data_IF_751979171608
#
_entry.id   IF_751979171608
#
_cell.length_a   1.000
_cell.length_b   1.000
_cell.length_c   1.000
_cell.angle_alpha   90.00
_cell.angle_beta   90.00
_cell.angle_gamma   90.00
#
_symmetry.space_group_name_H-M   'P 1'
#
loop_
_entity.id
_entity.type
_entity.pdbx_description
1 polymer ?
#
# COMPACT_ATOMS: atom_id res chain seq x y z
N UNK A 1 -3.36 9.24 -24.59
CA UNK A 1 -2.71 8.63 -23.31
C UNK A 1 -3.24 9.00 -21.95
N UNK A 2 -4.52 8.88 -21.15
CA UNK A 2 -4.54 9.38 -19.72
C UNK A 2 -3.47 9.75 -18.77
N UNK A 3 -3.15 10.47 -18.18
CA UNK A 3 -2.53 11.21 -16.97
C UNK A 3 -3.02 10.24 -15.89
N UNK A 4 -3.93 9.83 -15.92
CA UNK A 4 -4.67 8.79 -15.18
C UNK A 4 -3.91 7.60 -14.77
N UNK A 5 -2.71 6.77 -15.47
CA UNK A 5 -2.36 5.73 -15.74
C UNK A 5 -1.07 5.33 -14.69
N UNK A 6 -0.27 7.00 -14.98
CA UNK A 6 0.83 6.54 -14.03
C UNK A 6 0.79 7.20 -12.98
N UNK A 7 -0.73 7.78 -11.83
CA UNK A 7 -0.66 7.67 -10.69
C UNK A 7 -0.44 6.83 -9.91
N UNK A 8 -1.55 5.80 -10.32
CA UNK A 8 -1.72 4.37 -9.65
C UNK A 8 -1.04 3.61 -8.93
N UNK A 9 0.56 4.04 -8.81
CA UNK A 9 1.49 3.21 -8.84
C UNK A 9 2.41 3.61 -8.10
N UNK A 10 2.63 4.51 -7.92
CA UNK A 10 3.97 5.16 -7.39
C UNK A 10 4.65 4.43 -6.27
N UNK A 11 4.23 3.90 -5.34
CA UNK A 11 4.27 3.08 -4.08
C UNK A 11 4.75 1.72 -5.17
N UNK A 12 3.85 0.95 -5.62
CA UNK A 12 4.74 -0.24 -6.02
C UNK A 12 5.72 0.15 -7.62
N UNK A 13 5.96 1.00 -8.24
CA UNK A 13 7.11 1.46 -9.26
C UNK A 13 7.86 1.39 -8.19
N UNK A 14 8.32 2.48 -7.02
CA UNK A 14 9.33 2.21 -5.89
C UNK A 14 9.79 1.04 -5.18
N UNK A 15 8.73 0.24 -5.19
CA UNK A 15 9.46 -1.33 -4.82
C UNK A 15 10.18 -2.25 -6.20
N UNK A 16 9.42 -1.72 -7.29
CA UNK A 16 10.09 -2.70 -8.64
C UNK A 16 11.08 -1.86 -8.53
N UNK A 17 11.77 -0.83 -8.89
CA UNK A 17 12.48 -0.10 -9.25
C UNK A 17 14.18 -0.35 -7.94
N UNK A 18 13.59 -0.76 -6.33
CA UNK A 18 14.21 -1.02 -5.31
C UNK A 18 14.87 -2.70 -5.45
N UNK A 19 13.68 -2.82 -6.03
CA UNK A 19 13.83 -4.86 -6.28
C UNK A 19 15.37 -4.78 -7.44
N UNK A 20 14.65 -4.12 -8.47
CA UNK A 20 15.63 -4.01 -9.49
C UNK A 20 17.35 -3.96 -9.29
N UNK A 21 17.58 -2.58 -8.44
CA UNK A 21 18.38 -2.02 -8.09
C UNK A 21 19.26 -2.97 -6.48
N UNK A 22 18.66 -3.51 -5.86
CA UNK A 22 19.26 -4.39 -4.96
C UNK A 22 19.91 -5.71 -5.42
N UNK A 23 18.63 -6.23 -6.52
CA UNK A 23 19.24 -7.42 -7.17
C UNK A 23 20.92 -7.36 -8.33
N UNK A 24 20.75 -6.29 -8.26
CA UNK A 24 22.03 -5.47 -9.68
C UNK A 24 22.89 -5.38 -8.34
N UNK A 25 22.91 -4.80 -7.26
CA UNK A 25 24.04 -4.95 -6.43
C UNK A 25 24.81 -6.32 -5.58
N UNK A 26 23.53 -7.01 -5.23
CA UNK A 26 24.00 -8.10 -4.90
C UNK A 26 24.59 -9.32 -6.44
N UNK A 27 23.82 -9.18 -7.59
CA UNK A 27 24.94 -10.02 -8.58
C UNK A 27 25.65 -9.22 -8.85
N UNK A 28 26.46 -7.98 -8.35
CA UNK A 28 27.37 -7.58 -8.67
C UNK A 28 29.01 -7.74 -7.72
N UNK A 29 28.21 -7.92 -6.05
CA UNK A 29 29.02 -8.36 -5.04
C UNK A 29 29.38 -9.75 -5.29
N UNK A 30 28.40 -10.74 -5.37
CA UNK A 30 28.65 -12.02 -5.74
C UNK A 30 28.71 -12.60 -6.96
N UNK A 31 29.27 -11.92 -7.80
CA UNK A 31 30.13 -12.04 -9.11
C UNK A 31 28.74 -13.38 -10.01
N UNK A 32 27.65 -13.62 -9.71
CA UNK A 32 26.18 -14.09 -10.46
C UNK A 32 25.84 -12.75 -11.12
N UNK A 33 25.23 -13.95 -12.45
CA UNK A 33 24.35 -13.24 -13.36
C UNK A 33 23.28 -13.26 -13.03
N UNK A 34 21.89 -12.05 -12.81
CA UNK A 34 20.34 -12.20 -12.37
C UNK A 34 19.81 -11.49 -13.58
N UNK A 35 18.94 -12.23 -14.41
CA UNK A 35 18.70 -11.55 -15.55
C UNK A 35 16.74 -11.36 -15.17
N UNK A 36 16.51 -10.26 -15.38
CA UNK A 36 15.25 -9.53 -14.82
C UNK A 36 14.04 -9.39 -16.06
N UNK A 37 12.90 -10.57 -16.17
CA UNK A 37 12.23 -9.90 -16.99
C UNK A 37 11.35 -9.13 -16.40
N UNK A 38 10.73 -7.72 -16.62
CA UNK A 38 9.64 -7.31 -15.97
C UNK A 38 8.48 -6.66 -16.86
N UNK A 39 7.74 -7.01 -16.51
CA UNK A 39 6.23 -6.43 -17.54
C UNK A 39 4.92 -5.93 -16.42
N UNK A 40 4.01 -4.94 -16.64
CA UNK A 40 3.01 -4.66 -16.03
C UNK A 40 2.14 -4.25 -16.73
N UNK A 41 0.95 -4.95 -16.00
CA UNK A 41 -0.75 -5.12 -16.97
C UNK A 41 -1.00 -4.37 -16.95
N UNK A 42 -1.03 -3.37 -15.46
CA UNK A 42 -1.95 -1.77 -15.44
C UNK A 42 -3.05 -1.99 -15.46
N UNK A 43 -3.42 -2.94 -14.47
CA UNK A 43 -4.38 -3.73 -13.61
C UNK A 43 -5.65 -3.65 -14.87
N UNK A 44 -4.99 -4.75 -15.60
CA UNK A 44 -5.68 -5.03 -16.64
C UNK A 44 -5.54 -6.64 -16.35
N UNK A 45 -6.25 -7.62 -16.22
CA UNK A 45 -6.22 -8.81 -15.31
C UNK A 45 -6.04 -9.97 -16.53
N UNK A 46 -6.58 -9.49 -17.75
CA UNK A 46 -5.97 -10.64 -19.14
C UNK A 46 -4.57 -9.96 -19.59
N UNK A 47 -4.63 -8.98 -19.38
CA UNK A 47 -2.58 -8.57 -19.90
C UNK A 47 -1.48 -9.34 -18.54
N UNK A 48 -2.49 -9.50 -17.15
CA UNK A 48 -1.40 -9.77 -16.07
C UNK A 48 -1.79 -11.54 -16.09
N UNK A 49 -2.87 -11.96 -16.51
CA UNK A 49 -2.29 -13.52 -16.70
C UNK A 49 -1.61 -13.97 -18.35
N UNK A 50 -1.65 -13.23 -19.31
CA UNK A 50 -0.53 -13.11 -20.30
C UNK A 50 0.62 -12.90 -19.80
N UNK A 51 0.92 -12.42 -19.19
CA UNK A 51 2.37 -11.80 -18.52
C UNK A 51 3.05 -13.15 -17.78
N UNK A 52 1.67 -13.74 -16.66
CA UNK A 52 2.03 -14.75 -16.51
C UNK A 52 2.38 -16.29 -16.51
N UNK A 53 1.53 -16.53 -17.79
CA UNK A 53 1.57 -17.49 -18.49
C UNK A 53 3.03 -17.93 -19.20
N UNK A 54 3.09 -16.28 -19.94
CA UNK A 54 4.43 -15.74 -20.61
C UNK A 54 5.66 -16.90 -19.76
N UNK A 55 5.80 -16.06 -18.54
CA UNK A 55 7.12 -16.09 -17.41
C UNK A 55 7.03 -17.88 -17.18
N UNK A 56 5.60 -18.62 -17.12
CA UNK A 56 5.44 -20.10 -17.08
C UNK A 56 5.89 -21.19 -17.80
N UNK A 57 5.64 -20.50 -19.37
CA UNK A 57 6.72 -21.10 -20.37
C UNK A 57 7.96 -20.48 -20.54
N UNK A 58 8.02 -19.24 -20.63
CA UNK A 58 10.09 -19.35 -20.72
C UNK A 58 10.51 -19.89 -19.54
N UNK A 59 9.84 -20.58 -18.32
CA UNK A 59 10.55 -21.20 -17.22
C UNK A 59 11.40 -20.37 -16.29
N UNK A 60 10.94 -19.52 -16.25
CA UNK A 60 11.88 -18.32 -14.98
C UNK A 60 12.45 -19.21 -13.99
N UNK A 61 12.98 -18.59 -13.00
CA UNK A 61 13.68 -19.54 -12.33
C UNK A 61 13.02 -19.26 -10.82
N UNK A 62 11.96 -17.80 -11.32
CA UNK A 62 11.66 -17.30 -10.00
C UNK A 62 10.74 -16.16 -10.40
N UNK A 63 9.70 -16.24 -9.44
CA UNK A 63 8.02 -15.18 -10.01
C UNK A 63 7.97 -14.26 -9.29
N UNK A 64 8.05 -12.34 -9.23
CA UNK A 64 7.63 -11.64 -8.08
C UNK A 64 6.45 -11.22 -8.48
N UNK A 65 5.64 -11.69 -7.42
CA UNK A 65 3.98 -10.75 -7.74
C UNK A 65 4.01 -9.39 -6.90
N UNK A 66 4.13 -8.18 -7.24
CA UNK A 66 3.78 -6.79 -6.55
C UNK A 66 2.14 -6.60 -6.78
N UNK A 67 1.69 -6.75 -5.39
CA UNK A 67 0.22 -6.45 -5.29
C UNK A 67 -0.69 -7.43 -4.98
N UNK A 68 -1.76 -7.70 -4.13
CA UNK A 68 -2.48 -8.86 -3.89
C UNK A 68 -2.96 -9.28 -5.06
N UNK A 69 -3.57 -8.46 -5.83
CA UNK A 69 -4.65 -8.98 -7.51
C UNK A 69 -3.50 -10.41 -7.93
N UNK A 70 -1.86 -9.86 -8.00
CA UNK A 70 -1.16 -10.11 -8.59
C UNK A 70 -0.24 -11.58 -8.18
N UNK A 71 -0.31 -11.65 -7.09
CA UNK A 71 0.20 -12.76 -6.03
C UNK A 71 -0.99 -13.66 -6.06
N UNK A 72 -2.06 -13.43 -6.47
CA UNK A 72 -3.22 -14.89 -6.11
C UNK A 72 -3.31 -14.85 -7.53
N UNK A 73 -2.90 -14.04 -8.84
CA UNK A 73 -3.20 -14.64 -10.12
C UNK A 73 -2.14 -15.68 -10.50
N UNK A 74 -0.62 -15.35 -9.85
CA UNK A 74 0.70 -16.23 -9.87
C UNK A 74 0.62 -17.37 -8.77
N UNK A 75 -0.29 -17.75 -8.01
CA UNK A 75 -0.13 -18.68 -7.39
C UNK A 75 -1.28 -19.51 -7.74
N UNK A 76 -2.38 -19.48 -8.41
CA UNK A 76 -3.39 -19.79 -9.03
C UNK A 76 -3.14 -20.47 -10.37
N UNK A 77 -1.84 -19.55 -11.06
CA UNK A 77 -1.17 -20.16 -12.84
C UNK A 77 -0.34 -21.44 -12.15
N UNK A 78 1.07 -21.17 -10.90
CA UNK A 78 1.80 -22.34 -10.45
C UNK A 78 0.70 -23.60 -9.89
N UNK A 79 -0.38 -22.99 -9.37
CA UNK A 79 -1.57 -24.74 -9.01
C UNK A 79 -2.00 -25.20 -10.34
N UNK A 80 -2.66 -24.04 -11.16
CA UNK A 80 -3.18 -24.90 -12.77
C UNK A 80 -1.82 -25.51 -13.47
N UNK A 81 -0.68 -24.73 -13.55
CA UNK A 81 0.15 -25.55 -15.03
C UNK A 81 0.56 -26.76 -14.14
N UNK A 82 0.78 -26.70 -12.80
CA UNK A 82 1.70 -27.83 -12.12
C UNK A 82 3.41 -27.58 -12.24
N UNK A 83 3.48 -26.06 -12.01
CA UNK A 83 5.06 -25.62 -12.14
C UNK A 83 5.54 -25.76 -10.49
N UNK A 84 6.64 -25.60 -10.95
CA UNK A 84 7.59 -26.09 -9.47
C UNK A 84 8.19 -24.57 -9.29
N UNK A 85 7.63 -23.46 -10.31
CA UNK A 85 8.18 -22.09 -9.97
C UNK A 85 8.01 -21.38 -8.62
N UNK A 86 9.03 -20.87 -7.94
CA UNK A 86 8.85 -20.31 -6.87
C UNK A 86 7.91 -18.88 -6.89
N UNK A 87 7.80 -18.29 -6.11
CA UNK A 87 6.80 -17.06 -6.13
C UNK A 87 7.01 -16.49 -5.17
N UNK A 88 7.70 -15.06 -5.31
CA UNK A 88 7.74 -14.34 -4.22
C UNK A 88 6.71 -12.82 -4.14
N UNK A 89 5.94 -12.83 -2.99
CA UNK A 89 5.08 -11.64 -3.32
C UNK A 89 5.84 -10.27 -2.56
N UNK A 90 5.49 -9.03 -3.18
CA UNK A 90 5.49 -8.08 -2.54
C UNK A 90 4.34 -7.22 -2.03
N UNK A 91 4.19 -6.17 -1.15
CA UNK A 91 3.03 -5.46 -0.71
C UNK A 91 2.11 -6.05 -0.66
N UNK A 92 1.81 -7.31 0.15
CA UNK A 92 0.55 -7.89 0.13
C UNK A 92 0.17 -7.76 1.45
N UNK A 93 -1.27 -7.00 1.25
CA UNK A 93 -1.98 -6.60 3.20
C UNK A 93 -1.80 -7.34 3.59
N UNK A 94 -2.63 -8.30 3.39
CA UNK A 94 -3.48 -9.88 4.37
C UNK A 94 -3.12 -11.25 3.58
N UNK A 95 -1.75 -11.88 3.75
CA UNK A 95 -1.29 -12.87 3.16
C UNK A 95 -1.91 -14.12 3.53
N UNK A 96 -2.22 -14.40 4.64
CA UNK A 96 -3.24 -15.08 5.37
C UNK A 96 -4.91 -15.30 4.91
N UNK A 97 -5.54 -13.81 5.35
CA UNK A 97 -6.54 -13.84 4.39
C UNK A 97 -7.08 -13.62 2.62
N UNK A 98 -6.25 -13.42 1.99
CA UNK A 98 -5.78 -13.79 0.31
C UNK A 98 -5.68 -15.08 0.20
N UNK A 99 -5.17 -15.71 1.71
CA UNK A 99 -5.25 -17.49 1.52
C UNK A 99 -4.03 -17.98 0.42
N UNK A 100 -2.62 -17.15 0.36
CA UNK A 100 -1.47 -17.09 0.11
C UNK A 100 -0.85 -18.20 0.65
N UNK A 101 -0.61 -18.34 1.65
CA UNK A 101 0.56 -18.67 2.59
C UNK A 101 -0.48 -19.62 3.82
N UNK A 102 -0.58 -20.34 4.20
CA UNK A 102 -0.83 -21.05 5.74
C UNK A 102 -0.37 -20.54 6.75
N UNK A 103 0.99 -20.01 6.95
CA UNK A 103 0.72 -19.46 8.36
C UNK A 103 2.11 -18.14 7.69
N UNK A 104 2.14 -17.28 8.12
CA UNK A 104 2.93 -16.36 8.55
C UNK A 104 4.50 -17.02 8.43
N UNK A 105 4.87 -17.62 9.45
CA UNK A 105 5.80 -18.15 9.83
C UNK A 105 6.35 -19.29 9.31
N UNK A 106 5.68 -20.33 8.77
CA UNK A 106 5.31 -21.26 7.30
C UNK A 106 4.79 -21.28 6.67
N UNK A 107 4.91 -20.30 5.09
CA UNK A 107 3.87 -20.73 4.22
C UNK A 107 3.38 -21.75 3.89
N UNK A 108 3.78 -22.77 4.02
CA UNK A 108 3.60 -24.10 3.81
C UNK A 108 3.42 -24.57 1.85
N UNK A 109 3.68 -23.72 1.42
CA UNK A 109 3.88 -24.15 -0.11
C UNK A 109 5.01 -23.26 -0.97
N UNK A 110 5.05 -23.07 -2.20
CA UNK A 110 5.76 -22.36 -2.97
C UNK A 110 5.91 -21.00 -3.27
N UNK A 111 4.94 -20.57 -2.42
CA UNK A 111 4.76 -18.44 -2.15
C UNK A 111 5.13 -18.00 -0.59
N UNK A 112 6.13 -17.32 -0.62
CA UNK A 112 6.00 -16.21 0.60
C UNK A 112 6.49 -14.96 -0.30
N UNK A 113 6.98 -14.73 0.67
CA UNK A 113 7.20 -13.00 0.52
C UNK A 113 7.09 -11.63 1.40
N UNK A 114 6.99 -10.30 1.10
CA UNK A 114 6.93 -9.12 1.91
C UNK A 114 5.23 -8.88 1.91
N UNK A 115 4.80 -8.28 3.34
CA UNK A 115 3.78 -7.63 3.72
C UNK A 115 3.56 -6.24 4.00
N UNK A 116 3.19 -5.35 2.96
CA UNK A 116 2.50 -4.02 4.02
C UNK A 116 1.76 -3.88 4.70
N UNK A 117 1.34 -4.70 5.75
CA UNK A 117 0.37 -4.64 5.93
C UNK A 117 0.25 -3.38 7.17
N UNK A 118 -1.33 -3.41 7.53
CA UNK A 118 -1.46 -1.61 7.90
C UNK A 118 -1.43 -1.76 8.85
N UNK A 119 -1.22 -1.17 9.77
CA UNK A 119 -1.42 -0.66 11.18
C UNK A 119 -2.49 0.22 11.69
N UNK A 120 -3.35 -0.24 11.58
CA UNK A 120 -5.15 0.71 10.91
C UNK A 120 -5.13 1.04 12.38
N UNK A 121 -5.09 0.40 13.33
CA UNK A 121 -5.40 0.69 15.03
C UNK A 121 -4.63 1.79 15.21
N UNK A 122 -2.72 1.99 14.74
CA UNK A 122 -1.67 3.40 14.80
C UNK A 122 -2.51 4.34 14.42
N UNK A 123 -3.02 4.52 12.75
CA UNK A 123 -3.37 5.87 12.33
C UNK A 123 -4.69 6.37 13.01
N UNK A 124 -5.63 5.26 13.85
CA UNK A 124 -6.50 5.93 15.05
C UNK A 124 -6.57 6.52 16.01
N UNK A 125 -5.05 6.17 16.09
CA UNK A 125 -4.42 6.68 17.59
C UNK A 125 -3.80 8.11 17.00
N UNK A 126 -3.09 8.14 15.83
CA UNK A 126 -3.07 9.44 15.25
C UNK A 126 -4.10 9.97 14.92
N UNK A 127 -5.56 10.19 14.99
CA UNK A 127 -6.56 10.41 14.51
C UNK A 127 -6.53 11.28 15.88
N UNK A 128 -7.25 10.73 16.97
CA UNK A 128 -7.49 10.45 18.09
C UNK A 128 -6.16 11.80 18.76
N UNK A 129 -4.95 11.31 18.47
CA UNK A 129 -3.81 12.39 19.37
C UNK A 129 -4.12 13.71 18.60
N UNK A 130 -4.51 13.86 17.69
CA UNK A 130 -4.54 15.31 17.03
C UNK A 130 -5.93 15.92 17.46
N UNK A 131 -7.17 15.00 17.81
CA UNK A 131 -8.36 15.84 18.16
C UNK A 131 -8.61 14.42 18.72
N UNK A 132 -8.54 14.82 20.18
CA UNK A 132 -9.24 14.09 21.12
C UNK A 132 -10.51 13.99 21.14
N UNK A 133 -11.12 15.14 20.92
CA UNK A 133 -12.41 15.55 21.10
C UNK A 133 -13.66 14.75 20.06
N UNK A 134 -12.86 14.14 19.06
CA UNK A 134 -13.61 13.87 17.54
C UNK A 134 -14.83 12.87 18.04
N UNK A 135 -15.67 13.40 17.22
CA UNK A 135 -16.74 12.60 17.24
C UNK A 135 -17.57 11.73 16.33
N UNK A 136 -16.64 12.19 15.34
CA UNK A 136 -17.47 11.56 14.09
C UNK A 136 -16.32 11.46 13.13
N UNK A 137 -15.86 10.11 12.44
CA UNK A 137 -15.22 9.94 11.25
C UNK A 137 -15.57 9.33 10.10
N UNK A 138 -15.47 9.78 9.15
CA UNK A 138 -15.48 9.73 7.75
C UNK A 138 -14.42 8.08 7.05
N UNK A 139 -14.97 6.93 6.73
CA UNK A 139 -14.32 6.16 6.07
C UNK A 139 -14.72 6.39 4.42
N UNK A 140 -13.86 5.98 3.84
CA UNK A 140 -13.82 6.34 2.41
C UNK A 140 -13.13 5.02 1.94
N UNK A 141 -13.14 4.36 1.02
CA UNK A 141 -12.68 3.06 0.17
C UNK A 141 -13.50 2.27 -1.25
N UNK A 142 -13.20 1.34 -1.71
CA UNK A 142 -13.63 0.78 -2.78
C UNK A 142 -14.07 -0.60 -1.90
N UNK A 143 -15.31 -1.09 -2.19
CA UNK A 143 -15.48 -2.54 -1.64
C UNK A 143 -15.39 -3.76 -2.63
N UNK A 144 -14.64 -3.14 -3.30
CA UNK A 144 -13.87 -4.49 -4.13
C UNK A 144 -12.57 -4.41 -4.80
N UNK A 145 -11.83 -3.65 -3.56
CA UNK A 145 -10.80 -3.94 -2.96
C UNK A 145 -10.34 -4.33 -1.70
N UNK A 146 -9.95 -5.49 -1.64
CA UNK A 146 -9.17 -6.91 -0.93
C UNK A 146 -8.52 -6.05 0.31
N UNK A 147 -7.73 -5.25 -0.19
CA UNK A 147 -6.73 -4.55 0.83
C UNK A 147 -7.30 -3.39 1.57
N UNK A 148 -9.09 -3.32 1.40
CA UNK A 148 -9.48 -2.17 2.28
C UNK A 148 -10.34 -3.00 3.49
N UNK A 149 -10.91 -4.01 3.48
CA UNK A 149 -11.53 -4.84 4.03
C UNK A 149 -11.16 -5.26 5.15
N UNK A 150 -9.98 -5.66 5.36
CA UNK A 150 -9.84 -6.13 6.62
C UNK A 150 -9.65 -4.54 7.49
N UNK A 151 -8.73 -3.69 7.19
CA UNK A 151 -8.45 -2.17 7.69
C UNK A 151 -9.84 -0.96 8.11
N UNK A 152 -10.66 -1.21 6.87
CA UNK A 152 -12.00 -0.96 7.70
C UNK A 152 -12.72 -1.20 8.62
N UNK A 153 -12.72 -2.81 8.60
CA UNK A 153 -13.43 -3.14 9.70
C UNK A 153 -12.61 -3.08 11.16
N UNK A 154 -11.38 -3.38 10.91
CA UNK A 154 -10.71 -2.76 12.64
C UNK A 154 -10.23 -1.45 12.53
N UNK A 155 -10.94 -0.45 11.92
CA UNK A 155 -10.97 1.12 12.01
C UNK A 155 -12.64 1.56 12.88
N UNK A 156 -13.14 0.81 11.90
CA UNK A 156 -14.89 0.81 12.19
C UNK A 156 -14.84 0.01 13.83
N UNK A 157 -14.53 -1.04 13.94
CA UNK A 157 -14.19 -1.53 15.67
C UNK A 157 -13.67 -0.79 16.51
N UNK A 158 -12.23 -0.30 16.27
CA UNK A 158 -11.16 0.82 17.22
C UNK A 158 -12.25 2.14 17.60
N UNK A 159 -12.89 2.77 16.64
CA UNK A 159 -13.66 4.15 16.19
C UNK A 159 -14.58 3.97 17.49
N UNK A 160 -15.82 2.96 17.20
CA UNK A 160 -17.05 2.58 17.97
C UNK A 160 -16.98 2.35 19.40
N UNK A 161 -15.78 1.31 19.54
CA UNK A 161 -15.60 1.12 20.73
C UNK A 161 -14.57 2.32 21.87
N UNK A 162 -14.99 3.48 20.82
CA UNK A 162 -14.20 4.91 21.81
C UNK A 162 -15.61 5.51 22.07
N UNK A 163 -16.96 5.15 21.08
CA UNK A 163 -17.57 6.06 21.09
C UNK A 163 -18.07 7.40 20.02
N UNK A 164 -17.27 6.63 19.34
CA UNK A 164 -17.17 7.52 18.10
C UNK A 164 -17.89 7.08 16.79
N UNK A 165 -18.73 8.14 16.64
CA UNK A 165 -19.70 7.73 15.36
C UNK A 165 -18.64 7.48 14.16
N UNK A 166 -19.35 6.13 12.96
CA UNK A 166 -18.43 6.08 11.73
C UNK A 166 -19.37 6.35 10.54
N UNK A 167 -19.19 7.03 9.67
CA UNK A 167 -20.04 7.05 8.55
C UNK A 167 -18.84 6.64 7.33
N UNK A 168 -19.02 5.04 6.83
CA UNK A 168 -18.94 5.12 5.58
C UNK A 168 -19.32 5.62 4.02
N UNK A 169 -18.53 5.43 2.85
CA UNK A 169 -18.94 6.28 2.03
C UNK A 169 -17.93 5.27 0.98
N UNK A 170 -18.39 5.12 -0.44
CA UNK A 170 -17.75 3.96 -1.11
C UNK A 170 -17.80 4.48 -2.48
N UNK A 171 -17.06 4.28 -3.15
CA UNK A 171 -16.87 4.48 -4.54
C UNK A 171 -16.06 3.78 -5.76
N UNK A 172 -16.40 2.98 -6.31
CA UNK A 172 -15.77 2.37 -7.70
C UNK A 172 -15.07 3.09 -9.04
N UNK A 173 -15.35 4.23 -8.90
CA UNK A 173 -14.62 5.16 -10.16
C UNK A 173 -14.36 6.39 -9.24
N UNK A 174 -13.89 7.18 -9.89
CA UNK A 174 -13.29 8.43 -9.61
C UNK A 174 -14.20 9.58 -9.74
N UNK A 175 -15.54 9.04 -10.11
CA UNK A 175 -16.49 10.40 -10.06
C UNK A 175 -17.58 9.92 -8.80
N UNK A 176 -18.03 8.33 -8.55
CA UNK A 176 -18.35 7.57 -7.16
C UNK A 176 -17.32 7.82 -5.72
N UNK A 177 -16.58 7.91 -5.92
CA UNK A 177 -15.34 8.69 -4.89
C UNK A 177 -15.53 9.85 -4.79
N UNK A 178 -15.46 10.79 -5.73
CA UNK A 178 -16.24 12.22 -5.95
C UNK A 178 -17.37 12.53 -5.28
N UNK A 179 -18.05 11.99 -5.61
CA UNK A 179 -19.38 12.00 -4.99
C UNK A 179 -19.77 11.47 -3.17
N UNK A 180 -18.96 10.34 -3.03
CA UNK A 180 -18.57 9.65 -1.99
C UNK A 180 -17.74 10.71 -0.86
N UNK A 181 -16.35 11.81 -1.41
CA UNK A 181 -15.92 12.63 -0.54
C UNK A 181 -17.04 13.78 -0.33
N UNK A 182 -17.66 14.47 -1.59
CA UNK A 182 -19.32 15.47 -0.81
C UNK A 182 -19.57 14.61 -0.40
N UNK A 183 -20.15 13.65 0.07
CA UNK A 183 -21.28 13.29 1.04
C UNK A 183 -20.55 13.57 2.55
N UNK A 184 -19.55 12.71 2.52
CA UNK A 184 -18.60 12.89 3.69
C UNK A 184 -18.97 14.53 4.83
N UNK A 185 -18.34 15.72 3.69
CA UNK A 185 -18.22 16.54 3.78
C UNK A 185 -19.39 16.75 4.36
N UNK A 186 -20.50 16.60 3.72
CA UNK A 186 -22.16 17.53 4.54
C UNK A 186 -22.69 16.38 5.49
N UNK A 187 -22.44 14.90 5.70
CA UNK A 187 -21.93 14.55 6.87
C UNK A 187 -21.80 15.18 7.91
N UNK A 188 -20.94 15.66 8.26
CA UNK A 188 -20.35 16.45 8.99
C UNK A 188 -19.11 15.81 9.74
N UNK A 189 -18.40 14.90 9.01
CA UNK A 189 -17.38 14.19 9.52
C UNK A 189 -16.18 15.06 9.96
N UNK A 190 -15.19 14.59 10.77
CA UNK A 190 -13.93 15.67 11.57
C UNK A 190 -12.98 14.91 10.65
N UNK A 191 -12.55 13.68 10.37
CA UNK A 191 -10.85 13.39 10.03
C UNK A 191 -12.02 12.19 8.98
N UNK A 192 -11.27 11.55 7.91
CA UNK A 192 -11.82 10.44 6.97
C UNK A 192 -10.56 10.06 6.62
N UNK A 193 -10.63 8.69 6.94
CA UNK A 193 -9.48 7.14 7.02
C UNK A 193 -9.51 6.80 5.67
N UNK A 194 -8.77 6.14 4.86
CA UNK A 194 -8.52 5.27 3.80
C UNK A 194 -7.56 4.87 3.80
N UNK A 195 -7.94 3.27 3.79
CA UNK A 195 -6.21 2.41 3.92
C UNK A 195 -5.85 1.96 2.56
N UNK A 196 -5.27 1.30 1.95
CA UNK A 196 -4.04 1.23 0.90
C UNK A 196 -5.34 0.64 -0.09
N UNK A 197 -6.36 1.50 -0.21
CA UNK A 197 -6.66 1.23 -1.86
C UNK A 197 -6.52 1.94 -3.09
N UNK A 198 -6.53 1.34 -4.06
CA UNK A 198 -5.81 1.52 -5.64
C UNK A 198 -6.80 2.73 -5.66
N UNK A 199 -7.96 2.43 -6.07
CA UNK A 199 -9.07 3.13 -7.03
C UNK A 199 -9.21 4.06 -5.92
N UNK A 200 -9.32 4.50 -4.33
CA UNK A 200 -9.47 5.82 -3.75
C UNK A 200 -7.74 6.87 -4.26
N UNK A 201 -7.08 6.35 -3.91
CA UNK A 201 -5.27 6.84 -4.62
C UNK A 201 -5.28 7.49 -5.71
N UNK A 202 -5.93 6.66 -6.79
CA UNK A 202 -6.50 7.35 -8.01
C UNK A 202 -7.51 8.42 -8.33
N UNK A 203 -7.94 8.70 -7.03
CA UNK A 203 -8.77 9.54 -7.47
C UNK A 203 -8.42 11.11 -6.34
N UNK A 204 -7.39 10.59 -5.84
CA UNK A 204 -6.94 11.39 -4.59
C UNK A 204 -6.71 13.03 -5.17
N UNK A 205 -6.20 12.81 -6.43
CA UNK A 205 -5.34 14.20 -6.84
C UNK A 205 -7.06 15.30 -7.01
N UNK A 206 -8.39 14.40 -7.32
CA UNK A 206 -9.55 14.43 -8.07
C UNK A 206 -10.31 14.97 -6.16
N UNK A 207 -9.95 14.86 -5.45
CA UNK A 207 -11.03 14.80 -3.73
C UNK A 207 -10.04 16.20 -2.61
N UNK A 208 -8.69 15.65 -3.19
CA UNK A 208 -8.27 16.33 -1.92
C UNK A 208 -8.53 17.56 -1.48
N UNK A 209 -8.42 18.42 -2.24
CA UNK A 209 -9.29 19.92 -2.11
C UNK A 209 -10.90 19.87 -1.56
N UNK A 210 -11.63 19.09 -1.86
CA UNK A 210 -12.88 19.19 -1.09
C UNK A 210 -12.58 19.07 0.26
N UNK A 211 -11.88 17.87 0.68
CA UNK A 211 -11.49 17.59 2.35
C UNK A 211 -10.42 18.79 2.73
N UNK A 212 -9.13 18.98 2.01
CA UNK A 212 -8.61 20.51 2.45
C UNK A 212 -9.73 21.88 2.96
N UNK A 213 -10.61 22.57 1.59
CA UNK A 213 -11.66 23.44 1.73
C UNK A 213 -12.49 23.39 2.99
N UNK A 214 -12.62 21.59 3.03
CA UNK A 214 -13.55 21.83 4.03
C UNK A 214 -13.11 22.02 5.53
N UNK A 215 -11.67 21.84 5.89
CA UNK A 215 -10.87 21.84 7.02
C UNK A 215 -11.18 19.92 7.30
N UNK A 216 -10.83 19.20 6.68
CA UNK A 216 -11.29 17.67 7.29
C UNK A 216 -10.28 17.29 6.98
N UNK A 217 -9.31 16.71 7.50
CA UNK A 217 -7.80 15.72 7.69
C UNK A 217 -8.07 14.57 6.82
N UNK A 218 -7.61 14.15 5.76
CA UNK A 218 -7.70 12.89 5.11
C UNK A 218 -6.20 11.93 5.68
N UNK A 219 -6.70 11.14 6.58
CA UNK A 219 -5.63 10.13 7.11
C UNK A 219 -5.48 8.86 5.92
N UNK A 220 -4.12 8.19 6.06
CA UNK A 220 -4.29 7.35 4.40
C UNK A 220 -3.33 6.44 5.08
N UNK A 221 -3.02 5.34 4.42
CA UNK A 221 -2.42 3.79 4.37
C UNK A 221 -1.24 3.95 3.85
N UNK A 222 -1.01 4.98 3.18
CA UNK A 222 0.11 4.84 2.36
C UNK A 222 0.72 6.81 1.85
N UNK A 223 2.17 6.80 1.49
CA UNK A 223 2.77 8.17 1.21
C UNK A 223 2.53 8.74 0.14
N UNK A 224 1.67 7.51 -0.82
CA UNK A 224 1.57 8.45 -2.53
C UNK A 224 0.19 9.17 -2.10
N UNK A 225 -0.64 8.90 -1.13
CA UNK A 225 -2.19 9.77 -1.00
C UNK A 225 -1.35 10.97 -0.60
N UNK A 226 -0.70 11.25 0.63
CA UNK A 226 -0.02 12.65 1.13
C UNK A 226 0.81 12.99 -0.03
N UNK A 227 1.64 12.36 -1.34
CA UNK A 227 2.37 13.28 -2.40
C UNK A 227 1.04 13.76 -3.04
N UNK A 228 0.05 12.62 -3.33
CA UNK A 228 -1.53 13.29 -3.96
C UNK A 228 -2.54 14.31 -3.43
N UNK A 229 -2.01 14.71 -2.36
CA UNK A 229 -2.53 15.84 -1.77
C UNK A 229 -3.77 15.25 -0.33
N UNK A 230 -3.44 13.96 0.26
CA UNK A 230 -3.87 13.61 1.81
C UNK A 230 -3.24 14.70 2.46
N UNK A 231 -3.64 14.59 3.42
CA UNK A 231 -2.97 15.10 5.05
C UNK A 231 -1.82 14.72 5.08
N UNK A 232 -2.37 13.18 5.57
CA UNK A 232 -0.96 12.22 6.00
C UNK A 232 -1.16 10.75 5.35
N UNK A 233 -0.04 10.32 4.83
CA UNK A 233 0.15 8.90 4.66
C UNK A 233 0.93 8.56 5.76
N UNK A 234 0.30 6.71 6.06
CA UNK A 234 0.83 6.23 7.08
C UNK A 234 1.34 4.81 6.58
N UNK A 235 2.34 4.51 6.76
CA UNK A 235 2.49 2.91 6.63
C UNK A 235 4.12 2.09 6.23
N UNK A 236 4.11 1.63 5.19
CA UNK A 236 5.62 1.12 4.90
C UNK A 236 6.42 1.83 4.22
N UNK A 237 7.54 2.08 4.20
CA UNK A 237 8.50 2.37 3.37
C UNK A 237 8.93 1.70 2.26
N UNK A 238 8.40 2.22 0.96
CA UNK A 238 7.39 1.32 -0.23
C UNK A 238 9.56 0.98 -1.09
N UNK A 239 10.66 1.77 -0.61
CA UNK A 239 11.73 1.87 -1.10
C UNK A 239 12.48 0.34 -0.66
N UNK A 240 12.51 0.42 1.28
CA UNK A 240 12.67 -0.91 1.99
C UNK A 240 12.04 -1.89 1.82
N UNK A 241 10.71 -2.05 1.49
CA UNK A 241 10.43 -2.87 1.13
C UNK A 241 10.75 -3.73 -0.34
N UNK A 242 10.89 -3.40 -1.41
CA UNK A 242 11.66 -3.62 -2.40
C UNK A 242 13.10 -3.91 -2.07
N UNK A 243 13.69 -3.52 -1.37
CA UNK A 243 15.41 -4.08 -0.94
C UNK A 243 14.94 -5.41 -0.27
N UNK A 244 14.26 -5.15 0.89
CA UNK A 244 13.98 -6.76 1.33
C UNK A 244 13.36 -7.92 0.67
N UNK A 245 12.29 -6.91 -0.59
CA UNK A 245 12.21 -8.42 -1.41
C UNK A 245 12.78 -9.09 -1.85
N UNK A 246 13.39 -7.75 -2.95
CA UNK A 246 14.90 -8.51 -3.56
C UNK A 246 16.07 -9.29 -2.43
N UNK A 247 16.37 -9.15 -1.20
CA UNK A 247 17.11 -9.53 -0.41
C UNK A 247 16.01 -11.42 -0.09
N UNK A 248 14.81 -11.22 0.30
CA UNK A 248 14.04 -12.38 0.18
C UNK A 248 14.58 -13.72 -1.16
N UNK A 249 14.28 -12.29 -2.54
CA UNK A 249 14.58 -13.30 -3.84
C UNK A 249 16.08 -14.06 -4.11
N UNK A 250 17.01 -13.09 -3.18
CA UNK A 250 18.26 -13.55 -2.99
C UNK A 250 18.25 -14.81 -2.23
N UNK A 251 18.01 -15.41 -1.35
CA UNK A 251 17.90 -16.22 -0.11
C UNK A 251 16.95 -17.32 -0.79
N UNK A 252 15.96 -17.40 -1.43
CA UNK A 252 15.78 -18.53 -2.10
C UNK A 252 16.35 -18.77 -3.71
N UNK A 253 16.86 -18.24 -4.33
CA UNK A 253 17.33 -18.23 -5.29
C UNK A 253 18.94 -18.81 -5.50
N UNK A 254 19.22 -17.94 -4.38
CA UNK A 254 21.20 -18.33 -4.66
C UNK A 254 21.65 -18.54 -3.23
N UNK A 255 20.81 -18.71 -2.24
CA UNK A 255 21.06 -19.26 -0.75
C UNK A 255 20.64 -20.68 -0.39
N UNK A 256 19.27 -20.85 -1.62
CA UNK A 256 18.62 -22.14 -1.54
C UNK A 256 17.54 -22.42 -0.26
N UNK A 257 16.74 -21.02 0.16
CA UNK A 257 16.01 -21.15 1.03
C UNK A 257 14.64 -21.56 0.64
N UNK A 258 13.45 -22.86 1.06
CA UNK A 258 12.55 -23.34 0.53
C UNK A 258 11.33 -21.94 0.76
N UNK A 259 10.82 -21.74 -0.01
CA UNK A 259 9.40 -20.77 0.40
C UNK A 259 8.91 -21.36 1.25
N UNK A 260 8.40 -22.38 1.00
CA UNK A 260 7.43 -22.95 2.42
C UNK A 260 7.72 -22.81 3.52
N UNK A 261 8.82 -22.56 4.22
CA UNK A 261 9.60 -22.56 5.34
C UNK A 261 10.35 -21.12 5.59
N UNK A 262 10.60 -20.48 4.78
CA UNK A 262 10.92 -18.90 4.38
C UNK A 262 9.80 -18.06 5.33
N UNK A 263 9.98 -17.40 6.26
CA UNK A 263 8.47 -16.53 6.77
C UNK A 263 8.33 -15.47 6.08
N UNK A 264 6.99 -15.16 5.85
CA UNK A 264 6.73 -13.71 5.40
C UNK A 264 7.44 -12.50 6.38
N UNK A 265 7.85 -11.49 5.35
CA UNK A 265 8.00 -10.46 6.70
C UNK A 265 6.97 -9.22 6.49
N UNK A 266 6.87 -9.37 7.84
CA UNK A 266 6.34 -8.13 7.89
C UNK A 266 6.87 -7.05 8.30
N UNK A 267 6.36 -5.99 7.98
CA UNK A 267 6.68 -4.57 8.43
C UNK A 267 6.45 -4.02 9.36
N UNK A 268 7.20 -3.36 10.36
CA UNK A 268 6.49 -2.54 11.22
C UNK A 268 5.96 -1.10 10.86
N UNK A 269 4.39 -0.76 10.71
CA UNK A 269 4.73 0.53 10.40
C UNK A 269 4.98 1.56 11.17
N UNK A 270 5.42 2.71 10.48
CA UNK A 270 5.81 3.74 11.54
C UNK A 270 6.22 5.26 10.90
N UNK A 271 6.49 5.36 9.67
CA UNK A 271 6.23 6.41 8.96
C UNK A 271 5.35 6.89 8.88
N UNK A 272 4.53 8.63 9.28
CA UNK A 272 4.30 9.31 8.99
C UNK A 272 4.94 10.24 7.95
N UNK A 273 4.10 10.23 7.01
CA UNK A 273 4.25 11.05 5.48
C UNK A 273 3.27 12.09 5.95
N UNK A 274 4.02 13.72 5.92
CA UNK A 274 2.27 14.69 6.13
C UNK A 274 2.93 15.72 4.83
N UNK A 275 1.86 15.64 4.42
CA UNK A 275 1.75 17.08 3.32
C UNK A 275 1.63 18.54 3.89
N UNK A 276 2.76 19.15 3.42
CA UNK A 276 2.90 20.14 4.66
C UNK A 276 1.83 21.64 3.89
N UNK A 277 1.57 21.60 2.84
CA UNK A 277 0.55 22.70 2.21
C UNK A 277 -1.12 22.42 2.54
N UNK A 278 -1.20 20.94 2.77
CA UNK A 278 -2.40 20.32 3.43
C UNK A 278 -3.01 20.50 4.58
N UNK A 279 -1.50 20.47 5.04
CA UNK A 279 -0.97 20.80 6.41
C UNK A 279 -1.60 22.52 7.05
N UNK A 280 -0.79 23.45 6.06
CA UNK A 280 -0.89 24.42 6.33
C UNK A 280 -2.79 25.23 6.15
N UNK A 281 -3.44 24.32 4.47
CA UNK A 281 -4.65 24.47 4.10
C UNK A 281 -5.26 24.51 5.70
N UNK A 282 -4.96 22.95 5.84
CA UNK A 282 -6.70 23.31 7.17
C UNK A 282 -6.23 23.76 8.68
N UNK A 283 -5.16 24.72 8.63
CA UNK A 283 -4.56 25.35 9.94
C UNK A 283 -3.73 24.93 10.99
N UNK A 284 -3.24 23.54 10.40
CA UNK A 284 -2.15 23.41 11.34
C UNK A 284 -0.33 23.89 11.23
N UNK A 285 -0.23 23.63 12.11
CA UNK A 285 1.60 23.97 12.07
C UNK A 285 2.74 22.39 12.26
N UNK A 286 2.99 22.50 10.94
CA UNK A 286 4.12 20.66 10.45
C UNK A 286 4.17 20.57 11.89
N UNK A 287 5.12 21.75 12.60
CA UNK A 287 6.76 21.08 13.40
C UNK A 287 5.74 20.85 14.57
N UNK A 288 4.64 21.09 15.17
CA UNK A 288 4.04 20.83 16.16
C UNK A 288 3.11 19.73 15.94
N UNK A 289 2.82 19.68 14.44
CA UNK A 289 2.13 17.93 14.17
C UNK A 289 2.85 16.92 14.57
N UNK A 290 4.14 17.48 13.63
CA UNK A 290 5.37 16.40 13.58
C UNK A 290 5.84 16.10 15.14
N UNK A 291 6.17 17.26 16.07
CA UNK A 291 6.63 16.38 17.55
C UNK A 291 5.05 15.62 18.45
N UNK A 292 4.01 15.85 17.58
CA UNK A 292 2.66 15.27 18.57
C UNK A 292 2.81 14.15 18.28
N UNK A 293 3.39 13.55 16.79
CA UNK A 293 2.74 11.89 16.40
C UNK A 293 4.17 11.51 16.40
N UNK A 294 5.37 12.15 16.25
CA UNK A 294 6.94 11.56 16.88
C UNK A 294 6.92 10.34 17.43
N UNK A 295 6.15 10.44 18.82
CA UNK A 295 6.07 9.85 19.88
C UNK A 295 5.54 7.89 19.27
N UNK A 296 4.85 8.50 18.24
CA UNK A 296 3.98 7.37 17.87
C UNK A 296 4.52 6.55 16.81
N UNK A 297 5.25 7.39 16.05
CA UNK A 297 6.12 6.81 14.43
C UNK A 297 7.36 6.21 15.10
N UNK A 298 7.83 5.53 14.03
CA UNK A 298 9.41 5.33 13.65
C UNK A 298 9.98 6.28 13.11
N UNK A 299 9.53 7.04 11.89
CA UNK A 299 9.82 8.30 11.91
C UNK A 299 8.10 9.24 11.15
N UNK A 300 8.73 10.47 11.30
CA UNK A 300 7.71 11.29 10.17
C UNK A 300 8.39 12.43 9.32
N UNK A 301 7.90 12.46 7.82
CA UNK A 301 8.27 13.24 6.31
C UNK A 301 7.72 14.21 6.43
N UNK A 302 8.14 14.64 5.60
CA UNK A 302 7.60 16.03 4.93
C UNK A 302 7.17 15.81 3.78
N UNK A 303 6.09 16.17 2.87
CA UNK A 303 5.90 15.94 1.61
C UNK A 303 5.09 17.00 1.06
N UNK A 304 5.36 17.50 -0.51
CA UNK A 304 4.25 18.38 -1.13
C UNK A 304 3.94 17.84 -1.76
N UNK A 305 2.32 18.87 -2.18
CA UNK A 305 1.65 17.70 -3.15
C UNK A 305 1.97 17.74 -4.52
N UNK A 306 2.16 16.60 -5.03
CA UNK A 306 3.04 16.62 -6.40
C UNK A 306 2.41 15.50 -7.41
N UNK A 307 2.49 15.40 -8.83
CA UNK A 307 1.43 14.24 -9.44
C UNK A 307 2.97 12.65 -9.34
N UNK A 308 3.81 13.33 -9.03
CA UNK A 308 4.85 12.11 -9.12
C UNK A 308 6.04 12.17 -7.98
N UNK A 309 6.45 11.61 -7.26
CA UNK A 309 7.54 11.93 -6.48
C UNK A 309 8.99 12.09 -6.88
N UNK A 310 8.71 12.16 -8.28
CA UNK A 310 9.97 12.76 -9.29
C UNK A 310 9.85 14.21 -8.84
N UNK A 311 8.79 14.51 -8.75
CA UNK A 311 8.12 16.28 -9.28
C UNK A 311 8.40 17.02 -7.61
N UNK A 312 8.84 15.98 -6.57
CA UNK A 312 8.86 16.72 -5.17
C UNK A 312 10.38 17.41 -4.95
N UNK A 313 10.29 18.58 -4.96
CA UNK A 313 11.61 19.59 -5.16
C UNK A 313 12.27 19.54 -3.27
#
# INVERSE_FOLDING_TARGET
RGLGDVYKRQSLNQIVDNIKKQLASVAAEKGVEIEVKYDNCNGDSVVMNQIISNFIVDKVDLMVGVATPVAIAMQAAVETENSDIPVVFSAVSDPLGSKLVESLDAPGGQITGTSDYLNTNAIMDLILLKDPDIKKVGLLYDVGQDSSTKPIADAKAYLEAKGIEVIERTGTTVDEVTLAAKALVSDGVQAVFTPTDNTIMKSELSIYEIFADAKIPHYTGADSFALNGAFLGYGVDYAKLGVETANMIIDIMINGKDPATTPVLMFDNGTATINTEICAKLGYNFDEVSKLFAPKCTEVKSITTAESFDDVK
#
